data_IF_444584188118
#
_entry.id   IF_444584188118
#
_cell.length_a   1.000
_cell.length_b   1.000
_cell.length_c   1.000
_cell.angle_alpha   90.00
_cell.angle_beta   90.00
_cell.angle_gamma   90.00
#
_symmetry.space_group_name_H-M   'P 1'
#
loop_
_entity.id
_entity.type
_entity.pdbx_description
1 polymer ?
#
# COMPACT_ATOMS: atom_id res chain seq x y z
N UNK A 1 8.38 6.85 -29.27
CA UNK A 1 7.11 7.52 -29.01
C UNK A 1 7.18 8.29 -27.71
N UNK A 2 7.71 8.19 -26.54
CA UNK A 2 7.73 9.38 -25.95
C UNK A 2 9.03 9.98 -25.43
N UNK A 3 9.00 11.01 -25.65
CA UNK A 3 10.59 11.60 -25.44
C UNK A 3 10.48 12.30 -23.72
N UNK A 4 10.50 11.06 -22.91
CA UNK A 4 10.98 11.08 -21.39
C UNK A 4 11.81 12.70 -21.14
N UNK A 5 12.97 13.25 -22.05
CA UNK A 5 13.20 14.14 -21.32
C UNK A 5 12.51 15.33 -21.78
N UNK A 6 11.08 15.39 -22.46
CA UNK A 6 10.16 16.95 -22.46
C UNK A 6 9.71 17.08 -20.70
N UNK A 7 9.36 18.94 -21.17
CA UNK A 7 8.36 18.86 -19.78
C UNK A 7 7.20 17.93 -19.46
N UNK A 8 6.69 17.35 -20.22
CA UNK A 8 5.59 16.89 -20.19
C UNK A 8 5.51 15.15 -19.45
N UNK A 9 7.03 14.55 -19.80
CA UNK A 9 7.36 13.34 -19.00
C UNK A 9 8.14 13.18 -18.32
N UNK A 10 9.23 14.14 -17.72
CA UNK A 10 10.37 14.44 -17.07
C UNK A 10 9.95 13.97 -15.63
N UNK A 11 9.16 13.79 -15.10
CA UNK A 11 8.36 13.13 -13.43
C UNK A 11 8.66 12.03 -13.32
N UNK A 12 8.51 11.03 -14.82
CA UNK A 12 8.13 10.16 -14.85
C UNK A 12 9.23 9.22 -15.13
N UNK A 13 10.39 10.18 -15.36
CA UNK A 13 11.63 9.50 -16.34
C UNK A 13 12.62 8.06 -15.61
N UNK A 14 12.58 9.14 -14.54
CA UNK A 14 13.63 7.83 -13.65
C UNK A 14 13.22 6.41 -12.99
N UNK A 15 12.01 6.39 -13.12
CA UNK A 15 10.98 5.16 -13.32
C UNK A 15 10.76 4.47 -14.87
N UNK A 16 10.61 5.37 -15.60
CA UNK A 16 10.82 4.99 -17.22
C UNK A 16 11.86 3.71 -17.20
N UNK A 17 13.05 4.59 -17.18
CA UNK A 17 14.37 3.89 -17.19
C UNK A 17 14.65 2.85 -15.85
N UNK A 18 14.27 2.56 -15.56
CA UNK A 18 14.42 1.30 -14.37
C UNK A 18 13.63 0.33 -15.06
N UNK A 19 12.75 0.29 -16.56
CA UNK A 19 12.34 -0.72 -17.20
C UNK A 19 12.82 -0.56 -18.84
N UNK A 20 14.23 -0.21 -18.70
CA UNK A 20 14.84 -0.09 -20.04
C UNK A 20 15.68 -1.36 -20.56
N UNK A 21 15.34 -1.61 -21.74
CA UNK A 21 16.08 -3.06 -22.09
C UNK A 21 16.94 -2.84 -23.49
N UNK A 22 18.30 -3.04 -23.62
CA UNK A 22 19.05 -3.38 -24.77
C UNK A 22 19.05 -1.67 -24.80
N UNK A 23 19.24 -0.64 -24.17
CA UNK A 23 19.01 0.84 -23.95
C UNK A 23 17.75 1.38 -25.05
N UNK A 24 16.49 0.80 -24.72
CA UNK A 24 15.48 1.14 -25.24
C UNK A 24 14.36 0.85 -24.22
N UNK A 25 13.69 1.70 -24.09
CA UNK A 25 12.25 2.20 -23.15
C UNK A 25 10.79 1.31 -23.84
N UNK A 26 10.55 0.26 -22.82
CA UNK A 26 9.56 -0.23 -23.35
C UNK A 26 7.99 -0.01 -22.58
N UNK A 27 8.22 0.80 -21.11
CA UNK A 27 6.90 1.17 -20.83
C UNK A 27 6.97 2.42 -20.41
N UNK A 28 5.44 3.16 -20.57
CA UNK A 28 4.87 4.57 -20.62
C UNK A 28 4.80 4.59 -19.57
N UNK A 29 5.34 5.39 -17.81
CA UNK A 29 4.52 5.46 -17.04
C UNK A 29 3.84 7.00 -17.18
N UNK A 30 1.87 6.61 -16.89
CA UNK A 30 1.31 7.66 -16.48
C UNK A 30 1.51 8.60 -15.09
N UNK A 31 0.92 7.80 -14.60
CA UNK A 31 0.96 8.62 -12.88
C UNK A 31 1.01 7.91 -12.12
N UNK A 32 1.39 7.81 -10.89
CA UNK A 32 1.78 7.02 -9.91
C UNK A 32 0.50 7.09 -8.52
N UNK A 33 -0.10 5.65 -7.88
CA UNK A 33 -1.13 5.99 -6.46
C UNK A 33 -0.51 5.28 -5.68
N UNK A 34 -0.96 5.88 -4.39
CA UNK A 34 0.06 5.00 -3.21
C UNK A 34 -0.95 3.47 -3.51
N UNK A 35 -0.44 2.29 -3.23
CA UNK A 35 -0.81 0.89 -3.38
C UNK A 35 -1.75 0.11 -2.40
N UNK A 36 -1.63 0.88 -1.20
CA UNK A 36 -2.90 0.61 -0.15
C UNK A 36 -2.28 1.77 0.86
N UNK A 37 -3.07 2.14 1.71
CA UNK A 37 -3.53 3.04 2.79
C UNK A 37 -4.21 2.44 3.64
N UNK A 38 -4.10 2.42 5.19
CA UNK A 38 -5.03 2.18 5.98
C UNK A 38 -6.16 3.42 6.13
N UNK A 39 -6.87 2.75 6.39
CA UNK A 39 -8.52 3.49 6.67
C UNK A 39 -9.20 3.00 8.17
N UNK A 40 -9.53 4.05 8.76
CA UNK A 40 -10.07 3.86 10.17
C UNK A 40 -11.23 4.42 11.02
N UNK A 41 -11.81 4.05 11.50
CA UNK A 41 -12.78 5.13 12.08
C UNK A 41 -12.59 5.53 12.99
N UNK A 42 -12.47 6.96 13.53
CA UNK A 42 -12.07 7.70 15.09
C UNK A 42 -13.08 7.07 15.74
N UNK A 43 -14.29 7.41 15.76
CA UNK A 43 -15.07 6.74 16.78
C UNK A 43 -14.96 5.51 17.29
N UNK A 44 -14.34 4.66 16.38
CA UNK A 44 -13.87 3.15 16.96
C UNK A 44 -12.55 3.27 18.12
N UNK A 45 -11.62 4.48 17.33
CA UNK A 45 -10.68 4.38 17.91
C UNK A 45 -11.26 5.07 19.75
N UNK A 46 -11.79 6.33 19.20
CA UNK A 46 -11.72 7.07 20.45
C UNK A 46 -12.34 6.10 21.88
N UNK A 47 -13.56 5.28 21.23
CA UNK A 47 -14.15 4.22 21.91
C UNK A 47 -13.39 3.89 22.89
N UNK A 48 -12.61 2.80 21.89
CA UNK A 48 -11.28 2.08 22.44
C UNK A 48 -10.06 2.42 23.58
N UNK A 49 -10.03 4.43 23.70
CA UNK A 49 -9.17 4.57 24.08
C UNK A 49 -8.13 4.30 23.61
N UNK A 50 -7.69 4.31 22.27
CA UNK A 50 -6.87 4.48 21.36
C UNK A 50 -6.24 5.71 20.98
N UNK A 51 -5.00 5.87 20.97
CA UNK A 51 -4.38 7.11 19.97
C UNK A 51 -4.74 7.52 18.96
N UNK A 52 -5.36 8.36 18.07
CA UNK A 52 -5.22 8.62 16.90
C UNK A 52 -4.12 8.19 15.89
N UNK A 53 -4.03 7.57 14.83
CA UNK A 53 -3.05 7.07 14.15
C UNK A 53 -2.21 8.30 12.84
N UNK A 54 -3.28 8.98 12.78
CA UNK A 54 -3.12 10.55 12.23
C UNK A 54 -1.62 11.20 13.18
N UNK A 55 -2.29 11.16 14.45
CA UNK A 55 -1.06 11.70 15.48
C UNK A 55 0.12 11.01 15.31
N UNK A 56 0.17 9.61 15.46
CA UNK A 56 1.25 8.74 15.26
C UNK A 56 1.69 9.01 14.24
N UNK A 57 1.17 9.31 13.15
CA UNK A 57 1.90 9.06 11.39
C UNK A 57 2.88 10.61 11.66
N UNK A 58 2.10 11.66 12.45
CA UNK A 58 2.64 12.99 12.48
C UNK A 58 3.64 13.17 12.90
N UNK A 59 4.20 12.38 14.41
CA UNK A 59 4.72 12.17 15.51
C UNK A 59 5.85 11.60 14.77
N UNK A 60 5.98 10.57 13.80
CA UNK A 60 7.43 9.77 13.58
C UNK A 60 6.61 8.24 14.10
N UNK A 61 5.98 8.38 14.98
CA UNK A 61 5.43 7.30 15.71
C UNK A 61 4.99 6.04 15.12
N UNK A 62 3.74 6.14 13.66
CA UNK A 62 3.36 5.39 12.91
C UNK A 62 3.96 4.06 12.47
N UNK A 63 4.28 2.92 13.41
CA UNK A 63 5.14 2.29 12.74
C UNK A 63 4.50 0.72 13.01
N UNK A 64 4.74 -0.38 13.12
CA UNK A 64 4.55 -1.71 13.08
C UNK A 64 4.55 -2.21 14.35
N UNK A 65 4.89 -1.70 15.64
CA UNK A 65 4.61 -1.89 16.65
C UNK A 65 3.56 -1.01 17.26
N UNK A 66 3.07 0.01 16.96
CA UNK A 66 1.65 0.89 17.58
C UNK A 66 1.04 0.72 16.39
N UNK A 67 0.59 0.38 15.25
CA UNK A 67 -0.07 -1.12 14.58
C UNK A 67 -0.46 -2.00 15.21
N UNK A 68 0.38 -2.74 15.79
CA UNK A 68 0.29 -4.24 16.02
C UNK A 68 -0.56 -3.93 17.75
N UNK A 69 -0.15 -3.03 18.59
CA UNK A 69 -0.34 -2.70 19.78
C UNK A 69 -1.90 -2.56 20.23
N UNK A 70 -2.15 -1.77 19.18
CA UNK A 70 -3.58 -1.11 19.06
C UNK A 70 -4.67 -1.85 18.29
N UNK A 71 -4.14 -2.97 17.14
CA UNK A 71 -5.15 -3.97 16.97
C UNK A 71 -5.15 -5.30 18.09
N UNK A 72 -4.19 -5.39 18.89
CA UNK A 72 -4.08 -6.40 20.28
C UNK A 72 -5.06 -5.92 21.25
N UNK A 73 -5.08 -4.60 21.39
CA UNK A 73 -5.65 -3.62 22.52
C UNK A 73 -6.91 -3.79 22.52
N UNK A 74 -7.44 -3.51 20.94
CA UNK A 74 -8.94 -3.50 20.50
C UNK A 74 -9.78 -4.98 20.59
N UNK A 75 -8.85 -5.58 20.33
CA UNK A 75 -9.02 -7.27 19.79
C UNK A 75 -9.23 -7.79 21.93
N UNK A 76 -8.62 -7.43 22.63
CA UNK A 76 -8.38 -8.20 23.74
C UNK A 76 -9.49 -7.15 24.65
N UNK A 77 -10.00 -5.87 24.28
CA UNK A 77 -11.04 -5.27 25.17
C UNK A 77 -12.20 -5.25 24.46
N UNK A 78 -12.75 -6.51 23.26
CA UNK A 78 -13.74 -7.02 23.64
C UNK A 78 -14.62 -7.42 24.55
N UNK A 79 -15.97 -7.00 24.69
CA UNK A 79 -17.18 -7.47 25.92
C UNK A 79 -16.97 -9.15 25.30
N UNK A 80 -17.27 -10.33 26.69
CA UNK A 80 -17.77 -11.51 25.95
C UNK A 80 -18.55 -12.29 25.04
N UNK A 81 -19.66 -11.09 24.64
CA UNK A 81 -20.36 -11.56 23.72
C UNK A 81 -19.97 -10.80 22.53
N UNK A 82 -19.15 -9.93 22.85
CA UNK A 82 -18.57 -9.09 20.81
C UNK A 82 -17.31 -9.89 20.35
N UNK A 83 -17.51 -9.84 19.28
CA UNK A 83 -16.45 -9.90 17.90
C UNK A 83 -15.66 -8.98 17.38
N UNK A 84 -14.41 -8.62 17.63
CA UNK A 84 -13.64 -7.33 17.34
C UNK A 84 -12.30 -8.21 16.14
N UNK A 85 -11.99 -7.65 15.31
CA UNK A 85 -10.35 -7.69 14.54
C UNK A 85 -10.07 -6.44 14.52
N UNK A 86 -8.83 -6.79 13.91
CA UNK A 86 -7.75 -5.85 13.98
C UNK A 86 -7.56 -5.24 12.64
N UNK A 87 -7.89 -5.86 11.72
CA UNK A 87 -7.46 -5.79 10.62
C UNK A 87 -8.25 -6.55 9.55
N UNK A 88 -8.70 -5.76 8.23
CA UNK A 88 -8.97 -7.01 7.03
C UNK A 88 -8.19 -6.21 5.82
N UNK A 89 -8.59 -6.14 4.52
CA UNK A 89 -8.04 -6.05 3.70
C UNK A 89 -6.59 -6.72 2.63
N UNK A 90 -5.81 -5.77 1.90
CA UNK A 90 -4.67 -5.95 1.11
C UNK A 90 -3.48 -5.45 2.15
N UNK A 91 -2.87 -5.91 3.28
CA UNK A 91 -2.16 -5.43 4.19
C UNK A 91 -0.85 -6.74 4.03
N UNK A 92 -1.05 -7.69 3.82
CA UNK A 92 0.33 -8.74 4.00
C UNK A 92 1.46 -8.50 3.11
N UNK A 93 1.15 -8.02 1.88
CA UNK A 93 2.20 -7.41 0.71
C UNK A 93 3.25 -6.62 0.89
N UNK A 94 2.39 -5.37 1.35
CA UNK A 94 2.64 -3.96 2.19
C UNK A 94 3.43 -3.81 3.54
N UNK A 95 3.42 -4.97 4.36
CA UNK A 95 4.40 -5.04 5.21
C UNK A 95 5.70 -5.46 4.81
N UNK A 96 5.62 -6.26 3.79
CA UNK A 96 7.07 -6.63 3.51
C UNK A 96 7.83 -5.43 2.39
N UNK A 97 7.00 -4.83 2.13
CA UNK A 97 7.46 -4.03 1.25
C UNK A 97 7.86 -2.51 1.99
N UNK A 98 7.02 -2.45 3.00
CA UNK A 98 7.76 -0.97 4.14
C UNK A 98 8.87 -1.52 4.41
N UNK A 99 9.90 -3.03 4.46
CA UNK A 99 11.12 -2.88 5.01
C UNK A 99 11.95 -2.03 3.95
N UNK A 100 11.47 -1.52 2.66
CA UNK A 100 12.16 -0.95 1.58
C UNK A 100 13.13 -2.15 0.93
N UNK A 101 12.98 -3.34 0.88
CA UNK A 101 13.58 -4.41 0.16
C UNK A 101 12.37 -4.70 -1.08
N UNK A 102 13.37 -5.48 -1.94
CA UNK A 102 12.23 -6.36 -2.84
C UNK A 102 12.38 -8.36 -2.76
N UNK A 103 11.56 -8.84 -2.91
CA UNK A 103 11.57 -10.34 -2.62
C UNK A 103 12.39 -10.92 -4.11
N UNK A 104 13.21 -10.28 -4.75
CA UNK A 104 13.92 -11.21 -5.43
C UNK A 104 14.50 -9.57 -5.70
N UNK A 105 16.06 -9.54 -6.23
CA UNK A 105 17.11 -9.17 -6.52
C UNK A 105 17.64 -9.20 -7.43
N UNK A 106 18.00 -8.62 -8.61
CA UNK A 106 19.17 -8.53 -9.79
C UNK A 106 20.57 -7.95 -9.18
N UNK A 107 21.16 -9.38 -9.03
CA UNK A 107 22.75 -9.01 -8.81
C UNK A 107 23.67 -8.78 -10.13
N UNK A 108 23.61 -7.89 -10.42
CA UNK A 108 24.32 -7.40 -11.93
C UNK A 108 26.12 -7.83 -12.15
N UNK A 109 26.60 -8.21 -10.55
CA UNK A 109 27.77 -8.72 -10.71
C UNK A 109 28.10 -9.91 -10.95
N UNK A 110 27.29 -10.69 -10.65
CA UNK A 110 26.93 -12.30 -10.97
C UNK A 110 26.16 -12.68 -12.35
N UNK A 111 25.12 -11.55 -12.97
CA UNK A 111 23.97 -12.11 -14.01
C UNK A 111 23.22 -12.72 -13.08
N UNK A 112 22.63 -12.86 -11.82
CA UNK A 112 21.75 -13.25 -11.41
C UNK A 112 20.89 -12.75 -10.80
N UNK A 113 19.46 -13.81 -10.29
CA UNK A 113 18.49 -13.20 -9.76
C UNK A 113 18.62 -13.76 -8.35
N UNK A 114 18.57 -12.83 -7.03
CA UNK A 114 18.75 -13.51 -5.43
C UNK A 114 17.54 -13.41 -4.99
N UNK A 115 17.25 -14.52 -4.62
CA UNK A 115 15.75 -14.59 -3.53
C UNK A 115 16.20 -13.70 -2.25
N UNK A 116 15.28 -12.95 -1.35
CA UNK A 116 15.50 -12.41 -0.37
C UNK A 116 14.44 -12.67 0.50
N UNK A 117 13.93 -13.86 0.31
CA UNK A 117 13.02 -14.72 1.57
C UNK A 117 13.77 -14.90 3.08
N UNK A 118 14.68 -15.03 2.66
CA UNK A 118 15.80 -15.45 4.04
C UNK A 118 16.36 -13.78 4.76
N UNK A 119 15.71 -12.65 3.90
CA UNK A 119 16.25 -11.78 4.93
C UNK A 119 15.93 -11.38 5.81
N UNK A 120 16.23 -11.10 7.16
CA UNK A 120 15.82 -11.07 8.28
C UNK A 120 14.62 -10.23 8.56
N UNK A 121 14.82 -8.91 7.52
CA UNK A 121 13.44 -8.40 7.87
C UNK A 121 12.59 -9.02 6.64
N UNK A 122 12.54 -10.17 5.97
CA UNK A 122 11.49 -10.61 6.11
C UNK A 122 10.86 -11.78 6.96
N UNK A 123 11.83 -11.90 7.28
CA UNK A 123 11.44 -13.36 8.32
C UNK A 123 10.79 -12.44 9.42
N UNK A 124 10.94 -11.58 9.77
CA UNK A 124 10.46 -10.31 10.86
C UNK A 124 9.16 -9.89 10.62
N UNK A 125 9.47 -9.49 9.16
CA UNK A 125 7.67 -9.57 8.58
C UNK A 125 6.69 -10.29 8.73
N UNK A 126 7.38 -11.64 8.03
CA UNK A 126 6.28 -13.19 8.33
C UNK A 126 6.12 -13.22 9.32
N UNK A 127 7.01 -13.23 10.64
CA UNK A 127 6.39 -13.76 12.28
C UNK A 127 5.18 -12.53 12.41
N UNK A 128 5.79 -10.73 12.63
CA UNK A 128 4.80 -10.13 12.52
C UNK A 128 3.10 -10.61 12.17
N UNK A 129 3.16 -10.86 10.51
CA UNK A 129 1.76 -11.63 9.83
C UNK A 129 1.31 -12.86 10.59
N UNK A 130 2.23 -13.52 11.14
CA UNK A 130 1.60 -14.54 11.53
C UNK A 130 0.86 -14.38 12.99
N UNK A 131 1.86 -13.67 13.74
CA UNK A 131 1.26 -13.27 15.12
C UNK A 131 -0.06 -12.53 14.77
N UNK A 132 -0.48 -11.54 13.89
CA UNK A 132 -1.28 -10.79 13.63
C UNK A 132 -2.88 -12.21 13.64
N UNK A 133 -2.70 -13.15 12.36
CA UNK A 133 -3.48 -14.36 12.42
C UNK A 133 -3.23 -15.61 13.45
N UNK A 134 -2.65 -15.30 14.17
CA UNK A 134 -2.63 -16.28 15.45
C UNK A 134 -3.82 -16.02 16.50
N UNK A 135 -3.29 -14.57 16.56
CA UNK A 135 -3.74 -14.17 17.68
C UNK A 135 -5.21 -13.13 17.42
N UNK A 136 -6.04 -13.85 16.25
CA UNK A 136 -7.10 -13.65 15.63
C UNK A 136 -7.14 -12.04 15.79
N UNK A 137 -6.43 -11.30 15.09
CA UNK A 137 -6.63 -10.22 14.64
C UNK A 137 -7.34 -9.52 13.39
N UNK A 138 -6.94 -11.23 12.38
CA UNK A 138 -7.23 -10.36 10.89
C UNK A 138 -8.98 -11.08 11.16
N UNK A 139 -9.33 -10.16 10.08
CA UNK A 139 -11.09 -11.12 10.07
C UNK A 139 -10.89 -12.09 8.48
N UNK A 140 -11.25 -13.40 8.57
CA UNK A 140 -11.12 -13.74 8.02
C UNK A 140 -11.60 -14.05 6.22
N UNK A 141 -13.25 -13.49 6.30
CA UNK A 141 -13.74 -13.21 4.88
C UNK A 141 -13.16 -12.17 4.34
N UNK A 142 -13.45 -11.87 3.09
CA UNK A 142 -12.96 -10.38 2.25
C UNK A 142 -14.10 -9.25 2.43
N UNK A 143 -14.17 -8.10 2.64
CA UNK A 143 -14.57 -7.25 2.91
C UNK A 143 -14.01 -5.93 1.49
N UNK A 144 -15.22 -5.58 1.05
CA UNK A 144 -15.03 -4.67 -0.07
C UNK A 144 -14.54 -3.43 0.10
N UNK A 145 -15.19 -3.05 1.32
CA UNK A 145 -14.70 -1.04 1.35
C UNK A 145 -14.81 -1.07 2.56
N UNK A 146 -14.83 0.15 3.41
CA UNK A 146 -13.94 0.53 4.38
C UNK A 146 -15.13 0.50 5.47
N UNK A 147 -16.36 1.20 5.03
CA UNK A 147 -17.28 1.46 5.64
C UNK A 147 -18.03 0.09 6.01
N UNK A 148 -17.71 -1.35 5.09
CA UNK A 148 -18.40 -2.36 5.39
C UNK A 148 -17.79 -3.14 6.39
N UNK A 149 -16.56 -2.83 6.74
CA UNK A 149 -15.12 -2.77 7.83
C UNK A 149 -15.46 -2.72 9.25
N UNK A 150 -15.98 -1.70 9.04
CA UNK A 150 -16.24 -1.03 10.24
C UNK A 150 -17.23 -1.71 11.10
N UNK A 151 -18.45 -1.95 10.02
CA UNK A 151 -20.00 -2.47 10.68
C UNK A 151 -19.58 -3.82 11.03
N UNK A 152 -18.21 -4.24 10.95
CA UNK A 152 -18.11 -6.10 11.47
C UNK A 152 -17.30 -5.92 12.79
N UNK A 153 -16.78 -4.31 13.20
CA UNK A 153 -15.81 -4.48 14.18
C UNK A 153 -14.94 -4.65 13.89
N UNK A 154 -14.18 -4.26 12.83
CA UNK A 154 -12.91 -4.26 12.01
C UNK A 154 -12.25 -3.08 12.12
N UNK A 155 -11.10 -2.93 12.84
CA UNK A 155 -10.45 -1.40 13.25
C UNK A 155 -10.06 -0.80 12.33
N UNK A 156 -9.20 -1.90 11.47
CA UNK A 156 -8.13 -1.09 10.61
C UNK A 156 -8.73 -1.81 8.63
N UNK A 157 -9.07 -1.15 8.03
CA UNK A 157 -9.31 -1.47 6.47
C UNK A 157 -7.88 -1.22 5.42
N UNK A 158 -7.34 -1.82 5.39
CA UNK A 158 -5.99 -1.74 4.00
C UNK A 158 -6.68 -2.10 2.89
N UNK A 159 -6.65 -1.00 1.75
CA UNK A 159 -6.41 -1.28 0.39
C UNK A 159 -5.99 0.02 -0.10
N UNK A 160 -6.16 -0.03 -1.56
CA UNK A 160 -6.12 1.03 -2.11
C UNK A 160 -6.94 2.65 -1.87
N UNK A 161 -6.40 3.47 -2.38
CA UNK A 161 -6.85 4.59 -1.96
C UNK A 161 -8.53 4.49 -2.37
N UNK A 162 -8.65 4.26 -3.45
CA UNK A 162 -10.35 3.94 -3.99
C UNK A 162 -11.05 3.43 -3.81
N UNK A 163 -10.96 2.27 -2.43
CA UNK A 163 -11.51 1.57 -1.78
C UNK A 163 -12.64 2.05 -0.34
N UNK A 164 -11.81 3.34 -0.41
CA UNK A 164 -12.20 4.35 0.87
C UNK A 164 -12.67 6.23 0.02
N UNK A 165 -12.60 6.14 -1.22
CA UNK A 165 -13.41 7.71 -1.84
C UNK A 165 -14.07 7.42 -3.00
N UNK A 166 -15.10 8.11 -3.13
CA UNK A 166 -16.32 8.54 -3.70
C UNK A 166 -17.48 7.22 -3.09
N UNK A 167 -18.00 6.81 -3.96
CA UNK A 167 -18.88 5.38 -3.74
C UNK A 167 -18.64 4.75 -2.59
N UNK A 168 -17.44 4.17 -2.22
CA UNK A 168 -16.54 3.63 -1.24
C UNK A 168 -16.73 3.88 -0.02
N UNK A 169 -16.48 5.59 -0.02
CA UNK A 169 -15.99 6.44 1.21
C UNK A 169 -17.17 5.74 2.48
N UNK A 170 -16.60 5.67 3.60
CA UNK A 170 -17.60 5.35 4.86
C UNK A 170 -19.08 6.52 4.76
N UNK A 171 -19.97 5.93 5.22
CA UNK A 171 -21.39 7.01 4.51
C UNK A 171 -21.57 7.47 5.87
N UNK A 172 -21.56 7.51 7.09
CA UNK A 172 -21.96 7.94 8.23
C UNK A 172 -20.96 8.89 8.51
N UNK A 173 -20.93 9.73 8.02
CA UNK A 173 -20.57 11.04 8.70
C UNK A 173 -18.87 11.14 8.08
N UNK A 174 -17.78 12.59 8.46
CA UNK A 174 -16.86 12.70 8.72
C UNK A 174 -15.93 12.51 9.18
N UNK A 175 -16.06 11.24 9.96
CA UNK A 175 -15.44 10.54 11.43
C UNK A 175 -14.25 9.80 11.00
N UNK A 176 -14.28 9.85 9.75
CA UNK A 176 -12.75 8.85 9.02
C UNK A 176 -11.44 9.26 9.41
N UNK A 177 -10.57 8.52 9.10
CA UNK A 177 -9.14 9.13 8.75
C UNK A 177 -8.67 7.99 7.64
N UNK A 178 -7.16 8.34 7.37
CA UNK A 178 -6.60 7.42 6.75
C UNK A 178 -4.98 8.05 7.15
N UNK A 179 -4.10 6.66 7.44
CA UNK A 179 -2.64 7.26 7.21
C UNK A 179 -1.76 5.84 6.14
N UNK A 180 -0.77 6.24 6.11
CA UNK A 180 -0.36 5.63 5.38
C UNK A 180 -0.04 4.22 6.10
N UNK A 181 0.39 2.98 5.21
CA UNK A 181 0.98 1.41 5.54
C UNK A 181 2.09 1.65 6.64
N UNK A 182 1.78 1.23 8.02
CA UNK A 182 2.66 1.47 9.08
C UNK A 182 4.30 1.17 8.81
N UNK A 183 4.91 2.26 9.07
CA UNK A 183 6.69 1.92 8.74
C UNK A 183 7.41 1.14 9.40
N UNK A 184 8.14 0.02 8.51
CA UNK A 184 9.06 -0.87 9.76
C UNK A 184 9.92 -0.24 10.92
N UNK A 185 9.82 -0.56 12.25
CA UNK A 185 10.61 0.14 13.17
C UNK A 185 11.68 0.24 13.18
N UNK A 186 12.46 -0.74 12.15
CA UNK A 186 14.12 -0.71 12.20
C UNK A 186 14.50 0.17 10.46
N UNK A 187 13.20 0.67 10.35
CA UNK A 187 14.09 1.77 9.03
C UNK A 187 13.33 3.15 9.50
N UNK A 188 14.82 4.27 9.25
CA UNK A 188 14.50 5.85 9.50
C UNK A 188 13.38 6.30 8.20
N UNK A 189 12.96 5.41 7.28
CA UNK A 189 12.96 5.92 6.08
C UNK A 189 11.23 5.09 6.23
N UNK A 190 9.93 5.72 5.91
CA UNK A 190 8.72 5.35 5.26
C UNK A 190 8.92 4.96 3.50
N UNK A 191 8.94 3.40 3.91
CA UNK A 191 8.78 2.82 2.34
C UNK A 191 7.11 2.95 1.79
N UNK A 192 6.92 3.22 1.30
CA UNK A 192 5.81 3.39 0.74
C UNK A 192 5.20 2.68 -0.82
N UNK A 193 4.45 1.38 -0.78
CA UNK A 193 4.23 1.14 -2.25
C UNK A 193 3.32 2.31 -3.10
N UNK A 194 3.80 2.15 -4.69
CA UNK A 194 3.33 2.63 -5.43
C UNK A 194 2.73 1.84 -6.30
N UNK A 195 1.17 2.28 -6.94
CA UNK A 195 0.61 1.66 -8.06
C UNK A 195 0.78 1.91 -9.16
N UNK A 196 1.84 1.63 -10.20
CA UNK A 196 2.16 2.24 -11.03
C UNK A 196 0.70 1.97 -12.55
N UNK A 197 0.15 3.31 -12.94
CA UNK A 197 -0.38 3.02 -14.37
C UNK A 197 0.53 3.18 -15.39
N UNK A 198 0.90 2.19 -16.34
CA UNK A 198 1.87 2.63 -17.60
C UNK A 198 1.31 1.57 -18.82
N UNK A 199 2.16 2.10 -19.78
CA UNK A 199 1.50 1.23 -20.74
C UNK A 199 2.68 1.05 -21.51
N UNK A 200 2.28 -0.09 -22.40
CA UNK A 200 3.29 -0.80 -23.89
C UNK A 200 2.93 -0.56 -24.51
N UNK A 201 3.55 -0.51 -25.58
CA UNK A 201 3.16 -0.57 -27.11
C UNK A 201 3.10 -2.08 -27.66
N UNK A 202 2.32 -2.57 -28.29
CA UNK A 202 2.24 -3.87 -28.73
C UNK A 202 3.05 -4.06 -30.16
N UNK A 203 3.93 -4.97 -30.02
CA UNK A 203 4.96 -4.84 -31.71
C UNK A 203 4.38 -5.24 -32.55
N UNK A 204 4.26 -4.61 -33.77
CA UNK A 204 3.92 -4.80 -35.18
C UNK A 204 2.54 -3.55 -35.11
N UNK A 205 1.87 -3.05 -33.99
CA UNK A 205 1.49 -2.00 -34.26
C UNK A 205 1.72 -0.31 -35.31
N UNK A 206 0.93 -0.09 -36.14
CA UNK A 206 2.04 0.87 -37.31
C UNK A 206 0.48 1.63 -36.59
N UNK A 207 0.16 2.39 -35.32
CA UNK A 207 -0.70 3.06 -35.17
C UNK A 207 -0.18 4.09 -34.52
N UNK A 208 1.24 4.62 -34.94
CA UNK A 208 2.38 5.29 -33.33
C UNK A 208 1.43 6.80 -33.45
N UNK A 209 0.93 7.18 -34.28
CA UNK A 209 0.71 8.98 -34.26
C UNK A 209 -0.45 8.99 -32.98
N UNK A 210 -1.32 7.88 -33.24
CA UNK A 210 -3.14 7.95 -32.56
C UNK A 210 -2.47 7.57 -31.32
N UNK A 211 -1.30 6.56 -30.97
CA UNK A 211 -1.20 6.42 -29.47
C UNK A 211 -0.32 6.83 -29.01
N UNK A 212 0.61 8.10 -29.69
CA UNK A 212 1.24 9.21 -28.76
C UNK A 212 0.30 10.14 -28.42
N UNK A 213 -0.81 10.65 -29.18
CA UNK A 213 -1.67 11.41 -28.88
C UNK A 213 -2.59 11.11 -27.58
N UNK A 214 -2.67 9.93 -27.73
CA UNK A 214 -3.37 9.16 -26.73
C UNK A 214 -2.47 9.15 -25.28
N UNK A 215 -1.50 8.82 -25.37
CA UNK A 215 -0.22 8.61 -24.17
C UNK A 215 -0.45 10.22 -23.52
N UNK A 216 -0.41 11.11 -24.47
CA UNK A 216 -0.14 12.71 -24.26
C UNK A 216 -1.79 13.27 -23.62
N UNK A 217 -2.78 13.08 -23.99
CA UNK A 217 -3.87 12.89 -23.75
C UNK A 217 -4.36 12.14 -22.18
N UNK A 218 -4.04 10.69 -22.41
CA UNK A 218 -3.76 10.45 -20.79
C UNK A 218 -2.58 10.97 -19.60
N UNK A 219 -1.87 11.61 -20.15
CA UNK A 219 -0.64 11.87 -18.81
C UNK A 219 -1.44 13.54 -18.32
N UNK A 220 -1.77 13.78 -19.40
CA UNK A 220 -3.02 15.36 -19.02
C UNK A 220 -3.93 15.41 -17.63
N UNK A 221 -4.33 14.20 -18.05
CA UNK A 221 -6.07 14.31 -17.18
C UNK A 221 -5.41 13.47 -15.59
#
# INVERSE_FOLDING_TARGET
IVDFDSAMWSDVKDVAEQFTLNGKHFVAPINFLPGSVITYDKSMIDAAGLDDPYELYQNGEWDWNAWYDMMSEYVEGAAADEERYGINGWFAPFIFQSTGKTLITYDADKDEYVSNLNDADFVRASDMLYDIAKNGMYYPDWVGQAGDAFKKNILFYAMGPWASTGTHSPKDGDNWGVVPMPKDPNSDTLYTTIDMNAYMWVKGSTKNDAMKCWLECAKIV
#
